data_IF_434009980738
#
_entry.id   IF_434009980738
#
_cell.length_a   1.000
_cell.length_b   1.000
_cell.length_c   1.000
_cell.angle_alpha   90.00
_cell.angle_beta   90.00
_cell.angle_gamma   90.00
#
_symmetry.space_group_name_H-M   'P 1'
#
loop_
_entity.id
_entity.type
_entity.pdbx_description
1 polymer ?
#
# COMPACT_ATOMS: atom_id res chain seq x y z
N UNK A 1 -5.12 -4.20 11.32
CA UNK A 1 -4.53 -4.36 10.88
C UNK A 1 -4.05 -4.30 9.15
N UNK A 2 -2.86 -4.25 8.57
CA UNK A 2 -2.82 -4.64 7.27
C UNK A 2 -1.54 -5.31 7.12
N UNK A 3 -1.56 -6.08 6.22
CA UNK A 3 -0.16 -6.37 5.72
C UNK A 3 0.15 -5.69 4.24
N UNK A 4 1.77 -5.70 3.89
CA UNK A 4 1.87 -5.22 2.63
C UNK A 4 3.37 -5.77 2.46
N UNK A 5 3.41 -6.04 0.85
CA UNK A 5 4.80 -6.36 0.33
C UNK A 5 4.82 -5.64 -1.63
N UNK A 6 6.34 -5.46 -1.25
CA UNK A 6 6.40 -4.66 -2.82
C UNK A 6 6.41 -5.97 -3.66
N UNK A 7 5.46 -5.75 -4.53
CA UNK A 7 5.62 -6.10 -6.02
C UNK A 7 6.60 -6.12 -6.98
N UNK A 8 6.61 -4.89 -6.74
CA UNK A 8 7.44 -4.37 -8.18
C UNK A 8 7.60 -2.81 -7.66
N UNK A 9 8.89 -2.41 -8.11
CA UNK A 9 9.85 -1.14 -8.33
C UNK A 9 9.98 -1.00 -9.66
N UNK A 10 9.61 0.16 -10.19
CA UNK A 10 10.49 0.50 -11.82
C UNK A 10 10.84 2.03 -11.77
N UNK A 11 11.65 2.41 -11.59
CA UNK A 11 12.31 3.52 -11.78
C UNK A 11 11.54 4.70 -10.30
N UNK A 12 10.48 5.66 -10.91
CA UNK A 12 9.32 6.86 -9.99
C UNK A 12 8.46 5.57 -9.40
N UNK A 13 8.01 4.67 -9.90
CA UNK A 13 7.28 3.71 -9.26
C UNK A 13 6.80 2.28 -8.34
N UNK A 14 6.12 2.60 -7.36
CA UNK A 14 6.08 1.50 -6.70
C UNK A 14 4.77 0.63 -6.72
N UNK A 15 4.73 -0.60 -6.81
CA UNK A 15 3.40 -1.29 -6.55
C UNK A 15 3.34 -2.20 -5.44
N UNK A 16 2.71 -2.09 -4.64
CA UNK A 16 2.29 -2.50 -3.14
C UNK A 16 1.06 -3.90 -3.35
N UNK A 17 1.25 -4.82 -2.84
CA UNK A 17 0.15 -5.75 -2.59
C UNK A 17 -0.21 -5.91 -1.09
N UNK A 18 -1.88 -5.37 -0.76
CA UNK A 18 -1.82 -5.15 0.54
C UNK A 18 -2.61 -5.98 0.89
N UNK A 19 -3.00 -7.04 2.40
CA UNK A 19 -3.84 -7.64 2.58
C UNK A 19 -4.43 -7.43 3.84
N UNK A 20 -5.66 -6.82 3.93
CA UNK A 20 -6.42 -6.64 4.97
C UNK A 20 -6.43 -7.90 6.11
N UNK A 21 -6.53 -7.21 7.07
CA UNK A 21 -7.46 -8.24 8.75
C UNK A 21 -8.27 -9.02 7.89
N UNK A 22 -8.20 -10.44 8.02
CA UNK A 22 -9.16 -11.39 8.10
C UNK A 22 -9.78 -11.45 7.02
N UNK A 23 -8.86 -11.13 5.96
CA UNK A 23 -9.24 -11.09 3.98
C UNK A 23 -8.29 -12.21 3.39
N UNK A 24 -8.46 -12.87 2.74
CA UNK A 24 -7.93 -13.97 2.09
C UNK A 24 -7.24 -13.52 0.73
N UNK A 25 -7.92 -12.18 0.24
CA UNK A 25 -7.76 -11.80 -0.88
C UNK A 25 -6.96 -10.06 -0.77
N UNK A 26 -5.96 -9.95 -1.82
CA UNK A 26 -5.31 -9.27 -1.27
C UNK A 26 -5.94 -7.83 -2.83
N UNK A 27 -5.43 -6.43 -2.08
CA UNK A 27 -5.66 -5.51 -2.83
C UNK A 27 -3.93 -4.69 -3.35
N UNK A 28 -4.39 -4.03 -4.59
CA UNK A 28 -3.06 -3.53 -5.01
C UNK A 28 -2.81 -2.24 -5.01
N UNK A 29 -2.10 -1.61 -4.91
CA UNK A 29 -2.04 0.07 -4.60
C UNK A 29 -0.63 0.47 -5.59
N UNK A 30 -0.57 1.66 -6.20
CA UNK A 30 0.31 2.05 -6.55
C UNK A 30 1.06 3.78 -6.36
N UNK A 31 2.18 4.08 -6.15
CA UNK A 31 2.88 5.09 -5.77
C UNK A 31 4.05 5.28 -6.61
N UNK A 32 3.52 6.87 -6.49
CA UNK A 32 4.37 7.62 -7.71
C UNK A 32 5.75 8.28 -6.90
N UNK A 33 7.24 7.48 -6.81
CA UNK A 33 8.21 8.50 -5.60
C UNK A 33 8.55 9.75 -6.11
N UNK A 34 8.20 10.28 -7.56
CA UNK A 34 8.27 11.81 -7.83
C UNK A 34 7.46 12.65 -7.71
N UNK A 35 6.49 12.36 -7.90
CA UNK A 35 5.01 13.05 -7.92
C UNK A 35 4.70 13.52 -6.33
N UNK A 36 4.41 12.26 -5.72
CA UNK A 36 3.79 11.87 -4.65
C UNK A 36 2.40 11.49 -4.61
N UNK A 37 1.76 10.89 -5.92
CA UNK A 37 0.41 10.65 -6.28
C UNK A 37 0.61 9.14 -6.05
N UNK A 38 -0.44 8.67 -5.23
CA UNK A 38 -0.77 7.07 -5.11
C UNK A 38 -1.93 6.82 -5.01
N UNK A 39 -2.25 5.62 -6.04
CA UNK A 39 -3.76 5.19 -6.38
C UNK A 39 -4.02 3.75 -5.87
N UNK A 40 -5.56 3.30 -5.94
CA UNK A 40 -5.79 2.28 -5.89
C UNK A 40 -5.70 1.18 -7.29
N UNK A 41 -4.93 0.24 -7.15
CA UNK A 41 -5.40 -0.67 -8.59
C UNK A 41 -6.37 -1.53 -8.59
N UNK A 42 -5.94 -1.62 -7.37
CA UNK A 42 -7.38 -3.42 -7.26
C UNK A 42 -8.01 -2.93 -5.57
N UNK A 43 -8.76 -3.08 -5.52
CA UNK A 43 -9.81 -3.37 -4.58
C UNK A 43 -9.66 -4.72 -4.00
N UNK A 44 -9.10 -5.13 -2.48
CA UNK A 44 -9.38 -5.94 -2.07
C UNK A 44 -11.12 -6.40 -1.29
N UNK A 45 -11.44 -7.34 -1.76
CA UNK A 45 -12.85 -7.67 -1.57
C UNK A 45 -13.69 -7.57 -0.21
N UNK A 46 -12.88 -7.54 0.71
CA UNK A 46 -12.95 -6.91 1.90
C UNK A 46 -12.89 -5.80 2.47
N UNK A 47 -12.55 -5.11 1.33
CA UNK A 47 -11.99 -3.79 1.33
C UNK A 47 -12.91 -2.58 0.49
N UNK A 48 -13.77 -2.65 0.96
CA UNK A 48 -15.19 -2.46 0.09
C UNK A 48 -15.46 -0.65 0.29
N UNK A 49 -14.89 -0.17 1.53
CA UNK A 49 -14.74 1.03 1.52
C UNK A 49 -13.50 1.73 0.86
N UNK A 50 -12.68 1.07 0.95
CA UNK A 50 -10.73 1.75 0.55
C UNK A 50 -10.16 1.96 1.68
N UNK A 51 -10.12 1.69 3.29
CA UNK A 51 -10.23 2.14 4.39
C UNK A 51 -9.20 1.34 4.98
N UNK A 52 -8.12 0.43 4.05
CA UNK A 52 -6.81 -0.59 4.09
C UNK A 52 -6.10 0.22 3.00
N UNK A 53 -6.62 0.22 1.59
CA UNK A 53 -6.38 0.54 0.72
C UNK A 53 -5.48 2.12 0.90
N UNK A 54 -6.34 3.37 1.42
CA UNK A 54 -5.64 4.65 2.08
C UNK A 54 -5.27 4.19 2.87
N UNK A 55 -5.33 3.42 4.35
CA UNK A 55 -3.97 3.04 5.10
C UNK A 55 -3.00 3.00 4.72
N UNK A 56 -2.26 2.18 3.93
CA UNK A 56 -1.50 1.54 2.84
C UNK A 56 -0.87 2.78 1.94
N UNK A 57 -1.92 3.64 1.50
CA UNK A 57 -1.36 4.66 0.80
C UNK A 57 -0.43 5.62 1.55
N UNK A 58 -1.50 6.08 2.88
CA UNK A 58 -0.56 7.31 4.35
C UNK A 58 0.61 6.26 4.61
N UNK A 59 0.81 5.00 5.04
CA UNK A 59 1.92 4.31 4.89
C UNK A 59 3.14 4.56 4.31
N UNK A 60 2.87 4.44 2.70
CA UNK A 60 3.83 4.29 1.28
C UNK A 60 4.64 6.08 1.43
N UNK A 61 3.61 7.20 1.63
CA UNK A 61 3.89 8.31 1.60
C UNK A 61 4.55 8.91 3.15
N UNK A 62 3.99 8.27 4.08
CA UNK A 62 5.63 8.36 4.81
C UNK A 62 6.35 7.37 4.98
N UNK A 63 7.00 6.66 4.18
CA UNK A 63 7.94 6.08 4.32
C UNK A 63 8.59 7.08 2.95
N UNK A 64 8.05 7.21 2.22
CA UNK A 64 8.22 8.35 0.75
C UNK A 64 8.61 9.66 1.42
N UNK A 65 8.57 9.88 2.45
CA UNK A 65 9.23 11.16 3.23
C UNK A 65 10.14 11.16 3.77
N UNK A 66 10.60 9.85 4.64
CA UNK A 66 11.79 9.35 5.13
C UNK A 66 12.44 8.90 4.02
N UNK A 67 12.67 8.80 2.94
CA UNK A 67 13.47 8.46 2.08
C UNK A 67 14.03 6.63 2.13
N UNK A 68 12.53 6.04 2.24
CA UNK A 68 12.74 4.55 2.68
C UNK A 68 11.36 3.60 1.94
N UNK A 69 12.19 2.65 1.11
CA UNK A 69 10.67 1.76 0.66
C UNK A 69 11.00 0.53 1.57
N UNK A 70 10.28 0.21 2.49
CA UNK A 70 10.05 -1.61 2.71
C UNK A 70 9.59 -2.58 1.94
N UNK A 71 10.26 -3.35 1.86
CA UNK A 71 9.61 -4.49 1.05
C UNK A 71 8.24 -5.33 1.46
N UNK A 72 8.15 -5.67 2.94
CA UNK A 72 7.07 -5.93 3.25
C UNK A 72 6.84 -5.22 4.89
N UNK A 73 6.02 -5.17 5.19
CA UNK A 73 5.41 -5.14 6.88
C UNK A 73 3.64 -4.94 7.39
N UNK A 74 3.78 -4.10 8.30
CA UNK A 74 2.45 -4.56 8.86
C UNK A 74 2.03 -3.04 9.51
N UNK A 75 0.95 -2.76 9.23
CA UNK A 75 0.27 -1.38 9.38
C UNK A 75 -0.86 -2.00 10.48
N UNK A 76 -0.58 -1.28 11.54
CA UNK A 76 -1.85 -1.49 12.77
C UNK A 76 -2.81 -0.08 13.06
N UNK A 77 -4.09 -0.70 13.51
CA UNK A 77 -5.20 0.32 13.64
C UNK A 77 -4.64 1.13 14.74
N UNK A 78 -4.04 2.16 14.84
CA UNK A 78 -4.16 3.26 15.69
C UNK A 78 -5.42 3.73 16.09
#
# INVERSE_FOLDING_TARGET
MLKFVLIEEIGNSVLYSYYPEGGSESGIVSFNKKTGDGGVNTLANNDKHQRYALKILKRIREMASAGTFEKEGIVAWY
#
